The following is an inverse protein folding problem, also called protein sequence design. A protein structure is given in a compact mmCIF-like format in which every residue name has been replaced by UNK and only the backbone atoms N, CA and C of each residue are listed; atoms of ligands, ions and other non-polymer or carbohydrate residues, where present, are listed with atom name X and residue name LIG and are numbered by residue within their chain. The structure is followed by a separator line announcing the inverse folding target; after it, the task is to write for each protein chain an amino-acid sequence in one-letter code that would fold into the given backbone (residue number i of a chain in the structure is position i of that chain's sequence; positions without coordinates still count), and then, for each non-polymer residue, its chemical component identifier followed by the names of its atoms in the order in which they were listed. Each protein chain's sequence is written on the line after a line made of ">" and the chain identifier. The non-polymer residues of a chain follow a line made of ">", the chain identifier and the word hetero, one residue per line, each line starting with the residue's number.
data_IF_180792847735
#
_entry.id   IF_180792847735
#
_cell.length_a   1.000
_cell.length_b   1.000
_cell.length_c   1.000
_cell.angle_alpha   90.00
_cell.angle_beta   90.00
_cell.angle_gamma   90.00
#
_symmetry.space_group_name_H-M   'P 1'
#
loop_
_entity.id
_entity.type
_entity.pdbx_description
1 polymer ?
#
# COMPACT_ATOMS: atom_id res chain seq x y z
N UNK A 1 11.06 -51.99 28.13
CA UNK A 1 11.69 -51.17 26.95
C UNK A 1 10.95 -49.87 26.55
N UNK A 2 10.56 -48.94 27.47
CA UNK A 2 9.06 -47.84 26.79
C UNK A 2 9.45 -46.62 27.28
N UNK A 3 10.16 -46.34 28.17
CA UNK A 3 10.27 -45.24 28.70
C UNK A 3 11.25 -43.94 28.49
N UNK A 4 12.12 -44.30 27.43
CA UNK A 4 13.45 -43.64 26.96
C UNK A 4 12.94 -43.06 25.34
N UNK A 5 12.01 -43.99 24.46
CA UNK A 5 11.50 -44.19 23.63
C UNK A 5 10.63 -42.59 23.60
N UNK A 6 10.18 -42.88 24.14
CA UNK A 6 8.47 -41.82 24.60
C UNK A 6 9.43 -40.34 24.34
N UNK A 7 10.15 -40.30 25.46
CA UNK A 7 11.29 -39.23 26.13
C UNK A 7 11.68 -38.61 24.67
N UNK A 8 12.54 -39.33 23.47
CA UNK A 8 13.10 -38.91 22.37
C UNK A 8 11.79 -38.74 21.36
N UNK A 9 10.80 -39.31 21.24
CA UNK A 9 9.71 -39.11 20.62
C UNK A 9 9.47 -38.05 20.71
N UNK A 10 8.83 -37.13 21.80
CA UNK A 10 8.56 -36.05 22.53
C UNK A 10 9.34 -34.93 22.09
N UNK A 11 10.81 -35.34 22.47
CA UNK A 11 11.93 -34.02 22.19
C UNK A 11 12.06 -33.64 20.69
N UNK A 12 11.57 -34.55 19.90
CA UNK A 12 11.85 -34.40 18.31
C UNK A 12 10.78 -33.52 17.86
N UNK A 13 9.40 -34.12 18.40
CA UNK A 13 8.11 -33.12 17.69
C UNK A 13 8.07 -31.42 18.40
N UNK A 14 8.86 -31.41 19.81
CA UNK A 14 9.05 -30.18 20.06
C UNK A 14 10.15 -29.01 19.07
N UNK A 15 10.61 -29.61 18.57
CA UNK A 15 11.92 -29.38 17.88
C UNK A 15 10.93 -28.42 16.88
N UNK A 16 10.52 -29.66 15.84
CA UNK A 16 9.87 -29.54 14.51
C UNK A 16 8.89 -28.44 14.93
N UNK A 17 8.37 -28.39 15.75
CA UNK A 17 7.44 -26.79 15.90
C UNK A 17 8.28 -25.99 15.83
N UNK A 18 9.07 -25.43 16.55
CA UNK A 18 9.71 -24.19 16.76
C UNK A 18 10.40 -23.78 15.31
N UNK A 19 10.63 -24.69 14.88
CA UNK A 19 10.80 -24.78 13.05
C UNK A 19 9.63 -24.28 12.06
N UNK A 20 8.76 -24.21 12.47
CA UNK A 20 7.53 -23.75 11.82
C UNK A 20 6.97 -22.55 12.12
N UNK A 21 8.16 -21.47 13.06
CA UNK A 21 7.98 -19.98 13.26
C UNK A 21 7.64 -19.58 11.76
N UNK A 22 6.87 -18.89 11.23
CA UNK A 22 6.58 -18.41 10.07
C UNK A 22 7.38 -17.24 9.78
N UNK A 23 8.76 -17.49 9.18
CA UNK A 23 9.91 -16.59 8.66
C UNK A 23 9.13 -15.51 8.08
N UNK A 24 8.87 -14.24 8.49
CA UNK A 24 7.75 -13.29 8.42
C UNK A 24 8.95 -12.59 7.47
N UNK A 25 8.87 -13.14 6.00
CA UNK A 25 9.37 -12.42 4.89
C UNK A 25 9.05 -10.90 4.98
N UNK A 26 10.18 -10.23 5.00
CA UNK A 26 10.26 -9.05 5.30
C UNK A 26 9.31 -8.50 4.26
N UNK A 27 8.17 -7.33 4.49
CA UNK A 27 6.95 -6.93 3.90
C UNK A 27 7.31 -5.82 4.29
N UNK A 28 6.25 -4.64 3.15
CA UNK A 28 6.10 -3.60 3.22
C UNK A 28 4.80 -3.21 3.32
N UNK A 29 3.74 -4.39 3.75
CA UNK A 29 1.98 -4.15 3.71
C UNK A 29 1.64 -3.24 4.89
N UNK A 30 2.34 -3.07 6.21
CA UNK A 30 1.77 -2.04 6.54
C UNK A 30 2.01 -0.92 6.53
N UNK A 31 2.75 -0.64 5.59
CA UNK A 31 3.59 0.97 5.17
C UNK A 31 2.61 1.30 3.93
N UNK A 32 1.99 0.07 2.94
CA UNK A 32 1.73 0.24 1.83
C UNK A 32 0.46 1.15 2.56
N UNK A 33 -0.57 0.03 3.49
CA UNK A 33 -1.56 0.63 3.84
C UNK A 33 -1.40 1.89 4.67
N UNK A 34 -0.47 2.21 5.21
CA UNK A 34 -0.22 3.95 5.67
C UNK A 34 -0.34 4.61 4.67
N UNK A 35 0.54 4.77 3.94
CA UNK A 35 0.60 5.38 2.30
C UNK A 35 -0.55 5.36 1.58
N UNK A 36 -1.28 4.16 1.32
CA UNK A 36 -2.81 4.25 0.63
C UNK A 36 -3.73 5.27 1.47
N UNK A 37 -3.65 5.49 3.42
CA UNK A 37 -4.73 6.02 4.02
C UNK A 37 -4.12 7.83 3.76
N UNK A 38 -3.08 7.92 3.64
CA UNK A 38 -2.72 9.08 3.52
C UNK A 38 -2.85 9.89 1.68
N UNK A 39 -2.43 9.16 1.35
CA UNK A 39 -3.07 8.97 -0.56
C UNK A 39 -4.45 9.14 -0.80
N UNK A 40 -5.28 8.56 0.26
CA UNK A 40 -6.93 8.77 0.28
C UNK A 40 -7.07 10.38 0.57
N UNK A 41 -6.68 10.72 1.97
CA UNK A 41 -7.09 11.77 2.61
C UNK A 41 -6.55 13.10 1.73
N UNK A 42 -5.23 13.16 1.47
CA UNK A 42 -4.64 13.76 0.54
C UNK A 42 -5.72 14.18 -1.00
N UNK A 43 -6.36 13.07 -1.62
CA UNK A 43 -6.95 13.32 -2.59
C UNK A 43 -8.52 13.88 -2.35
N UNK A 44 -9.38 13.43 -0.99
CA UNK A 44 -10.45 13.81 -0.63
C UNK A 44 -9.99 15.60 -0.40
N UNK A 45 -8.89 16.05 0.05
CA UNK A 45 -8.59 17.27 0.95
C UNK A 45 -8.29 18.07 -0.37
N UNK A 46 -8.13 18.00 -1.79
CA UNK A 46 -7.86 18.43 -2.62
C UNK A 46 -8.99 18.55 -3.34
N UNK A 47 -10.20 17.50 -4.13
CA UNK A 47 -11.15 17.46 -4.60
C UNK A 47 -12.19 18.67 -3.43
N UNK A 48 -12.33 18.84 -2.44
CA UNK A 48 -12.50 20.00 -1.18
C UNK A 48 -12.36 21.46 -1.53
N UNK A 49 -11.04 21.54 -2.12
CA UNK A 49 -9.69 22.58 -2.36
C UNK A 49 -10.27 23.47 -3.48
N UNK A 50 -11.38 23.94 -4.07
CA UNK A 50 -11.80 24.33 -5.07
C UNK A 50 -12.88 24.46 -5.35
N UNK A 51 -13.70 24.52 -4.86
CA UNK A 51 -15.16 25.13 -5.34
C UNK A 51 -15.76 23.73 -6.53
N UNK A 52 -16.89 24.39 -6.83
CA UNK A 52 -17.70 23.57 -7.54
C UNK A 52 -17.55 23.61 -8.97
N UNK A 53 -16.93 22.67 -9.75
CA UNK A 53 -17.00 22.84 -11.17
C UNK A 53 -17.65 22.50 -11.87
N UNK A 54 -17.74 22.78 -13.34
CA UNK A 54 -19.48 21.92 -14.24
C UNK A 54 -18.91 20.44 -14.21
N UNK A 55 -19.99 20.08 -14.10
CA UNK A 55 -19.80 18.34 -14.36
C UNK A 55 -19.46 17.80 -15.56
N UNK A 56 -18.54 17.15 -15.42
CA UNK A 56 -17.69 16.59 -16.90
C UNK A 56 -18.63 14.98 -17.35
N UNK A 57 -18.66 14.88 -18.92
CA UNK A 57 -19.64 13.66 -19.49
C UNK A 57 -19.03 12.38 -18.58
N UNK A 58 -17.97 12.31 -18.15
CA UNK A 58 -17.41 11.15 -17.62
C UNK A 58 -17.79 11.00 -15.88
N UNK A 59 -18.49 11.84 -14.83
CA UNK A 59 -19.42 12.10 -14.03
C UNK A 59 -20.62 11.61 -14.39
N UNK A 60 -21.17 11.83 -15.69
CA UNK A 60 -22.33 11.17 -16.51
C UNK A 60 -22.76 9.30 -16.66
N UNK A 61 -21.19 9.46 -16.20
CA UNK A 61 -21.14 7.53 -16.72
C UNK A 61 -21.76 6.79 -15.67
N UNK A 62 -22.26 7.27 -14.60
CA UNK A 62 -22.58 6.06 -13.37
C UNK A 62 -21.76 5.27 -12.68
N UNK A 63 -20.33 5.22 -13.40
CA UNK A 63 -19.08 4.32 -12.77
C UNK A 63 -19.10 5.40 -10.92
N UNK A 64 -18.92 3.94 -10.40
CA UNK A 64 -17.98 4.70 -8.80
C UNK A 64 -16.93 5.04 -9.47
N UNK A 65 -16.36 6.49 -8.71
CA UNK A 65 -15.18 7.17 -8.82
C UNK A 65 -13.88 6.32 -7.90
N UNK A 66 -12.89 6.41 -8.40
CA UNK A 66 -11.65 5.61 -7.98
C UNK A 66 -10.98 6.70 -7.47
N UNK A 67 -9.92 6.56 -6.47
CA UNK A 67 -9.36 7.80 -5.91
C UNK A 67 -8.29 8.14 -7.40
N UNK A 68 -8.02 7.50 -8.51
CA UNK A 68 -7.33 7.86 -9.55
C UNK A 68 -7.85 8.60 -10.76
N UNK A 69 -9.58 8.60 -10.54
CA UNK A 69 -10.59 9.11 -11.12
C UNK A 69 -10.46 10.99 -10.87
N UNK A 70 -10.72 10.37 -9.59
CA UNK A 70 -10.40 11.56 -8.61
C UNK A 70 -9.49 12.78 -8.95
N UNK A 71 -8.65 11.92 -8.57
CA UNK A 71 -7.27 12.87 -8.66
C UNK A 71 -6.90 13.33 -9.81
N UNK A 72 -7.65 12.48 -11.46
CA UNK A 72 -7.56 13.21 -12.73
C UNK A 72 -8.72 14.48 -12.88
N UNK A 73 -10.10 14.59 -12.28
CA UNK A 73 -11.02 15.75 -12.43
C UNK A 73 -10.85 16.96 -11.62
N UNK A 74 -9.41 16.79 -11.07
CA UNK A 74 -8.63 18.00 -10.67
C UNK A 74 -7.88 19.12 -11.28
N UNK A 75 -7.51 17.68 -12.48
CA UNK A 75 -6.48 18.58 -13.45
C UNK A 75 -5.23 19.19 -13.51
N UNK A 76 -4.95 19.77 -12.94
CA UNK A 76 -3.44 19.95 -12.76
C UNK A 76 -3.13 20.23 -11.29
N UNK A 77 -4.09 20.08 -10.71
CA UNK A 77 -3.66 20.53 -8.90
C UNK A 77 -3.71 18.98 -8.65
N UNK A 78 -4.16 17.68 -9.25
CA UNK A 78 -4.10 16.11 -9.10
C UNK A 78 -2.91 15.58 -10.17
N UNK A 79 -1.73 16.30 -9.99
CA UNK A 79 -0.94 15.52 -11.02
C UNK A 79 -0.09 15.19 -10.30
N UNK A 80 0.06 15.86 -9.13
CA UNK A 80 0.83 15.10 -7.86
C UNK A 80 0.46 13.91 -7.28
N UNK A 81 -1.10 13.78 -6.94
CA UNK A 81 -1.21 13.11 -6.52
C UNK A 81 -1.92 11.75 -7.66
N UNK A 82 -1.76 11.95 -8.76
CA UNK A 82 -1.52 11.00 -9.72
C UNK A 82 -0.10 9.92 -9.85
N UNK A 83 0.81 10.78 -9.61
CA UNK A 83 2.06 10.52 -9.73
C UNK A 83 2.62 9.94 -8.57
N UNK A 84 1.76 10.17 -7.40
CA UNK A 84 1.86 9.50 -6.11
C UNK A 84 1.53 8.20 -5.99
N UNK A 85 -0.18 7.87 -6.89
CA UNK A 85 -0.60 6.74 -7.25
C UNK A 85 0.25 5.62 -7.50
N UNK A 86 0.85 6.06 -8.42
CA UNK A 86 1.54 5.57 -9.62
C UNK A 86 2.91 5.05 -8.66
N UNK A 87 3.56 5.62 -7.60
CA UNK A 87 4.23 5.29 -6.68
C UNK A 87 3.76 4.12 -5.84
N UNK A 88 2.95 4.44 -5.74
CA UNK A 88 2.04 3.51 -4.68
C UNK A 88 1.81 2.04 -5.28
N UNK A 89 1.26 2.32 -6.88
CA UNK A 89 1.52 1.02 -7.21
C UNK A 89 2.61 -0.10 -7.63
N UNK A 90 3.72 0.69 -7.96
CA UNK A 90 4.87 0.12 -7.88
C UNK A 90 5.54 -0.52 -6.89
N UNK A 91 5.12 0.25 -5.43
CA UNK A 91 5.74 -0.30 -4.45
C UNK A 91 4.46 -1.95 -3.93
N UNK A 92 3.84 -1.74 -4.58
CA UNK A 92 2.57 -2.72 -4.35
C UNK A 92 3.20 -4.17 -5.03
N UNK A 93 3.68 -3.48 -6.38
CA UNK A 93 4.34 -4.63 -7.39
C UNK A 93 5.29 -4.96 -6.91
N UNK A 94 6.42 -4.41 -6.24
CA UNK A 94 7.62 -4.35 -6.10
C UNK A 94 7.21 -5.78 -4.71
N UNK A 95 6.85 -5.25 -3.71
CA UNK A 95 6.01 -6.50 -2.10
C UNK A 95 5.64 -7.50 -2.75
N UNK A 96 4.93 -7.34 -3.80
CA UNK A 96 4.72 -9.10 -4.28
C UNK A 96 5.18 -9.41 -4.61
N UNK A 97 6.28 -9.28 -5.43
CA UNK A 97 7.46 -9.47 -5.78
C UNK A 97 9.21 -10.13 -5.33
N UNK A 98 8.75 -9.72 -3.43
CA UNK A 98 9.45 -9.99 -2.93
C UNK A 98 10.73 -8.93 -2.64
N UNK A 99 10.77 -7.45 -3.35
CA UNK A 99 11.93 -7.10 -3.60
C UNK A 99 11.69 -5.83 -2.76
N UNK A 100 12.30 -5.90 -1.63
CA UNK A 100 11.16 -5.31 -0.67
C UNK A 100 12.41 -3.55 -0.17
N UNK A 101 14.06 -3.73 -0.56
CA UNK A 101 14.18 -2.35 -1.13
C UNK A 101 13.50 -1.58 -1.80
N UNK A 102 13.15 -2.01 -3.21
CA UNK A 102 12.25 -1.26 -4.33
C UNK A 102 11.23 -0.85 -3.78
N UNK A 103 10.68 -1.87 -2.96
CA UNK A 103 8.65 -1.55 -2.30
C UNK A 103 9.22 -0.15 -1.45
N UNK A 104 10.23 -0.15 -0.27
CA UNK A 104 10.17 1.21 0.60
C UNK A 104 11.05 2.15 -0.25
N UNK A 105 12.15 2.02 -1.58
CA UNK A 105 12.07 3.29 -2.70
C UNK A 105 10.49 4.05 -3.12
N UNK A 106 9.95 3.18 -3.31
CA UNK A 106 8.57 3.93 -4.06
C UNK A 106 7.71 4.41 -2.86
N UNK A 107 7.53 3.72 -1.81
CA UNK A 107 6.93 4.36 -0.51
C UNK A 107 7.20 5.37 -0.88
N UNK A 108 8.66 5.77 -0.40
CA UNK A 108 9.17 7.12 -0.16
C UNK A 108 9.11 8.23 -1.07
N UNK A 109 9.45 7.60 -2.25
CA UNK A 109 8.68 8.75 -3.46
C UNK A 109 7.40 9.00 -3.47
N UNK A 110 6.24 8.03 -2.85
CA UNK A 110 4.78 8.74 -2.63
C UNK A 110 5.18 9.49 -1.57
N UNK A 111 5.40 9.70 -0.35
CA UNK A 111 5.28 10.31 0.56
C UNK A 111 6.15 11.71 0.36
N UNK A 112 7.11 11.46 -0.64
CA UNK A 112 7.64 12.69 -1.12
C UNK A 112 6.66 13.95 -2.21
N UNK A 113 6.20 12.99 -2.92
CA UNK A 113 5.09 13.66 -4.04
C UNK A 113 4.03 14.61 -2.98
N UNK A 114 3.46 13.73 -1.84
CA UNK A 114 2.48 13.99 -1.14
C UNK A 114 3.32 15.58 -0.38
N UNK A 115 3.97 15.40 0.43
CA UNK A 115 4.97 16.75 1.20
C UNK A 115 5.18 17.57 -0.12
N UNK A 116 5.44 17.01 -1.18
CA UNK A 116 5.29 18.61 -2.08
C UNK A 116 4.23 19.13 -2.97
N UNK A 117 3.31 18.43 -2.91
CA UNK A 117 2.03 18.94 -3.41
C UNK A 117 1.48 20.29 -2.37
N UNK A 118 0.80 21.11 -3.38
CA UNK A 118 -0.06 21.69 -2.63
C UNK A 118 -0.73 21.47 -1.35
N UNK A 119 -0.32 21.99 0.25
CA UNK A 119 -1.18 21.90 1.42
C UNK A 119 -2.65 23.02 1.22
#
# INVERSE_FOLDING_TARGET
>A
MTSNSLIRIAAATIILLQAASPARAASCEDSIGRVQAQLDAAIEKNAGAHGWSPESLDALRGYQPTPRSLAQAEGASGVYLRLALDALDRARAADSSGYIATCRRELSEAKRLLRKGPQ
#
